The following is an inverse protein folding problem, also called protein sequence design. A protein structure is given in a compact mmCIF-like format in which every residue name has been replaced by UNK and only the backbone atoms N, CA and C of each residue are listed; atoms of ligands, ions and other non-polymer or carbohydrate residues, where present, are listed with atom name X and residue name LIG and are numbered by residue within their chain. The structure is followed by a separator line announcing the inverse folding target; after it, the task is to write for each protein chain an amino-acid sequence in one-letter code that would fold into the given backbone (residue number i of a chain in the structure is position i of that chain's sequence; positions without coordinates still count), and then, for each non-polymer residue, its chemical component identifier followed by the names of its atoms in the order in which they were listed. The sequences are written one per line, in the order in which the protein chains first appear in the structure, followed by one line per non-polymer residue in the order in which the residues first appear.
data_IF_421813380715
#
_entry.id   IF_421813380715
#
_cell.length_a   1.000
_cell.length_b   1.000
_cell.length_c   1.000
_cell.angle_alpha   90.00
_cell.angle_beta   90.00
_cell.angle_gamma   90.00
#
_symmetry.space_group_name_H-M   'P 1'
#
loop_
_entity.id
_entity.type
_entity.pdbx_description
1 polymer ?
#
# COMPACT_ATOMS: atom_id res chain seq x y z
N UNK A 1 10.43 35.03 -5.90
CA UNK A 1 9.37 35.91 -4.65
C UNK A 1 8.14 35.46 -4.19
N UNK A 2 7.32 34.55 -4.88
CA UNK A 2 5.77 34.28 -4.45
C UNK A 2 5.79 33.13 -4.27
N UNK A 3 6.85 32.34 -4.74
CA UNK A 3 7.34 30.55 -3.52
C UNK A 3 7.64 30.96 -3.11
N UNK A 4 8.95 31.76 -2.73
CA UNK A 4 9.16 32.26 -1.21
C UNK A 4 7.99 32.31 -0.29
N UNK A 5 7.25 32.99 -0.61
CA UNK A 5 6.26 33.57 0.52
C UNK A 5 5.12 32.90 0.75
N UNK A 6 4.84 31.80 -0.05
CA UNK A 6 4.35 30.77 0.25
C UNK A 6 4.36 29.39 1.27
N UNK A 7 5.93 29.47 0.99
CA UNK A 7 6.86 28.46 1.92
C UNK A 7 6.63 29.51 3.21
N UNK A 8 7.12 30.64 3.20
CA UNK A 8 7.02 31.33 4.40
C UNK A 8 5.80 31.21 5.14
N UNK A 9 4.02 31.13 4.39
CA UNK A 9 2.95 31.22 5.40
C UNK A 9 2.68 29.64 5.47
N UNK A 10 3.27 28.39 5.21
CA UNK A 10 2.98 27.57 5.29
C UNK A 10 3.73 27.04 6.76
N UNK A 11 5.20 27.81 7.13
CA UNK A 11 5.75 27.32 7.71
C UNK A 11 4.84 27.59 9.23
N UNK A 12 4.33 29.08 8.68
CA UNK A 12 3.82 30.15 9.91
C UNK A 12 2.41 29.03 10.66
N UNK A 13 1.82 28.73 9.56
CA UNK A 13 0.58 27.82 9.99
C UNK A 13 0.95 26.36 10.72
N UNK A 14 1.90 25.68 10.22
CA UNK A 14 3.21 24.65 10.71
C UNK A 14 3.41 25.19 12.53
N UNK A 15 4.02 26.25 12.28
CA UNK A 15 4.50 26.56 13.97
C UNK A 15 3.46 26.88 14.97
N UNK A 16 1.99 27.26 14.36
CA UNK A 16 0.49 28.00 15.05
C UNK A 16 -0.01 26.64 15.05
N UNK A 17 -0.02 25.79 14.20
CA UNK A 17 -0.97 24.22 14.48
C UNK A 17 0.14 23.40 15.73
N UNK A 18 1.65 23.62 15.71
CA UNK A 18 2.05 22.58 16.42
C UNK A 18 2.02 23.70 17.85
N UNK A 19 1.88 24.91 18.16
CA UNK A 19 1.99 25.24 19.70
C UNK A 19 0.55 25.14 20.30
N UNK A 20 -0.12 25.03 19.22
CA UNK A 20 -1.77 24.59 19.66
C UNK A 20 -2.09 23.47 20.19
N UNK A 21 -1.07 22.34 19.19
CA UNK A 21 -1.30 21.00 20.10
C UNK A 21 -0.35 21.06 21.32
N UNK A 22 0.63 21.73 21.10
CA UNK A 22 1.46 21.26 23.02
C UNK A 22 0.74 22.34 23.61
N UNK A 23 0.04 22.95 23.68
CA UNK A 23 -1.10 23.85 25.11
C UNK A 23 -2.15 22.82 24.85
N UNK A 24 -3.02 22.27 24.28
CA UNK A 24 -3.60 21.14 24.70
C UNK A 24 -3.51 20.03 24.84
N UNK A 25 -2.02 19.32 24.60
CA UNK A 25 -1.47 18.46 25.73
C UNK A 25 -1.02 19.01 26.79
N UNK A 26 -0.85 20.10 27.20
CA UNK A 26 -0.28 20.81 28.55
C UNK A 26 -1.64 20.46 29.26
N UNK A 27 -3.14 21.12 28.70
CA UNK A 27 -4.23 21.41 29.39
C UNK A 27 -4.64 19.74 29.41
N UNK A 28 -4.64 19.21 29.04
CA UNK A 28 -5.30 17.39 29.17
C UNK A 28 -3.97 17.05 30.09
N UNK A 29 -3.00 17.07 30.14
CA UNK A 29 -1.65 16.59 31.25
C UNK A 29 -1.03 15.65 31.02
N UNK A 30 -1.24 15.81 29.22
CA UNK A 30 -0.09 14.86 28.44
C UNK A 30 1.21 15.04 29.10
N UNK A 31 1.83 16.47 29.15
CA UNK A 31 2.86 17.27 29.12
C UNK A 31 3.22 17.89 30.74
N UNK A 32 4.14 18.11 30.69
CA UNK A 32 4.72 18.81 31.99
C UNK A 32 4.45 20.22 31.62
N UNK A 33 4.39 20.99 32.41
CA UNK A 33 4.95 22.85 32.03
C UNK A 33 6.44 22.73 32.04
N UNK A 34 7.14 21.67 32.40
CA UNK A 34 8.72 22.25 32.28
C UNK A 34 8.74 21.53 30.08
N UNK A 35 8.36 20.56 30.16
CA UNK A 35 8.41 20.22 28.63
C UNK A 35 7.69 20.74 27.76
N UNK A 36 7.00 21.35 28.40
CA UNK A 36 5.85 22.82 27.20
C UNK A 36 6.71 23.92 26.99
N UNK A 37 7.18 24.84 27.85
CA UNK A 37 8.54 25.27 28.01
C UNK A 37 9.72 25.45 26.61
N UNK A 38 10.21 23.62 26.69
CA UNK A 38 11.58 23.39 26.08
C UNK A 38 10.77 23.20 25.18
N UNK A 39 10.04 22.80 24.33
CA UNK A 39 9.23 22.54 23.37
C UNK A 39 8.20 23.86 22.22
N UNK A 40 8.28 24.68 23.02
CA UNK A 40 7.71 25.64 21.81
C UNK A 40 8.68 26.14 21.03
N UNK A 41 7.97 26.48 19.96
CA UNK A 41 9.08 27.26 18.80
C UNK A 41 9.14 28.63 18.77
N UNK A 42 10.64 29.12 19.51
CA UNK A 42 10.20 30.96 19.57
C UNK A 42 10.19 31.64 18.28
N UNK A 43 9.51 32.69 18.20
CA UNK A 43 9.25 33.10 16.87
C UNK A 43 10.13 33.47 16.09
N UNK A 44 11.55 33.83 16.30
CA UNK A 44 12.62 33.90 15.58
C UNK A 44 13.55 32.94 15.91
N UNK A 45 13.62 31.81 15.96
CA UNK A 45 14.43 30.91 16.10
C UNK A 45 14.25 30.48 14.04
N UNK A 46 15.46 29.78 13.04
CA UNK A 46 14.66 29.46 12.19
C UNK A 46 14.45 28.11 12.18
N UNK A 47 13.79 27.97 11.39
CA UNK A 47 13.22 27.01 11.40
C UNK A 47 13.79 25.68 10.75
N UNK A 48 14.76 24.64 11.14
CA UNK A 48 15.83 24.02 10.62
C UNK A 48 15.03 23.10 9.97
N UNK A 49 14.89 22.57 8.90
CA UNK A 49 13.86 21.95 8.02
C UNK A 49 14.42 20.19 8.15
N UNK A 50 15.85 20.66 8.69
CA UNK A 50 16.56 19.03 8.92
C UNK A 50 16.35 18.54 10.78
N UNK A 51 15.73 19.49 11.21
CA UNK A 51 15.27 19.08 12.62
C UNK A 51 13.61 18.94 12.58
N UNK A 52 13.13 18.62 11.44
CA UNK A 52 11.88 17.32 10.92
C UNK A 52 12.72 16.68 10.06
N UNK A 53 13.55 16.02 10.41
CA UNK A 53 13.42 14.58 10.07
C UNK A 53 12.01 13.80 9.82
N UNK A 54 11.24 14.63 9.26
CA UNK A 54 10.48 13.38 9.01
C UNK A 54 10.78 12.51 7.95
N UNK A 55 11.42 11.39 8.67
CA UNK A 55 11.69 10.11 8.46
C UNK A 55 9.88 9.64 8.54
N UNK A 56 9.47 9.35 7.27
CA UNK A 56 8.16 9.07 7.59
C UNK A 56 8.11 7.67 8.44
N UNK A 57 7.64 8.08 9.49
CA UNK A 57 7.72 7.04 10.43
C UNK A 57 7.21 5.59 10.42
N UNK A 58 6.89 5.93 8.68
CA UNK A 58 5.98 4.92 8.06
C UNK A 58 6.94 4.64 6.89
N UNK A 59 7.96 3.98 6.42
CA UNK A 59 7.85 3.36 5.11
C UNK A 59 6.67 2.39 4.92
N UNK A 60 5.93 3.16 4.09
CA UNK A 60 4.66 2.91 3.49
C UNK A 60 4.63 1.34 3.81
N UNK A 61 4.53 0.68 4.74
CA UNK A 61 4.89 -1.10 4.85
C UNK A 61 3.52 -1.16 3.73
N UNK A 62 3.68 -2.52 3.40
CA UNK A 62 2.70 -2.85 2.56
C UNK A 62 1.78 -2.10 1.45
N UNK A 63 2.65 -1.60 0.54
CA UNK A 63 1.55 -0.02 -0.20
C UNK A 63 0.57 -1.09 -0.77
N UNK A 64 0.72 -2.39 -1.82
CA UNK A 64 -0.10 -2.92 -2.70
C UNK A 64 -1.81 -2.92 -1.61
N UNK A 65 -0.95 -3.79 -0.60
CA UNK A 65 -2.42 -4.11 0.84
C UNK A 65 -2.84 -3.15 1.20
N UNK A 66 -2.58 -1.71 1.53
CA UNK A 66 -3.07 -0.66 1.22
C UNK A 66 -4.30 0.06 0.47
N UNK A 67 -3.49 -0.18 -0.40
CA UNK A 67 -4.31 -0.01 -2.06
C UNK A 67 -5.42 -0.47 -2.39
N UNK A 68 -5.38 -2.19 -2.32
CA UNK A 68 -5.88 -3.16 -2.39
C UNK A 68 -7.48 -3.03 -1.50
N UNK A 69 -7.09 -2.74 -0.23
CA UNK A 69 -8.00 -2.13 0.74
C UNK A 69 -8.56 -1.61 0.65
N UNK A 70 -8.30 -0.08 0.10
CA UNK A 70 -8.85 1.20 -0.30
C UNK A 70 -10.29 0.58 -1.17
N UNK A 71 -9.37 0.15 -2.59
CA UNK A 71 -10.23 0.13 -3.44
C UNK A 71 -11.43 -1.04 -3.15
N UNK A 72 -11.17 -1.92 -2.33
CA UNK A 72 -12.28 -2.95 -1.45
C UNK A 72 -13.17 -1.82 -0.98
N UNK A 73 -12.91 -1.24 0.54
CA UNK A 73 -13.39 -0.14 0.76
C UNK A 73 -14.40 0.58 -0.31
N UNK A 74 -13.51 1.30 -1.03
CA UNK A 74 -14.69 2.24 -2.09
C UNK A 74 -15.90 0.82 -3.18
N UNK A 75 -15.35 -0.06 -3.80
CA UNK A 75 -15.91 -1.10 -3.99
C UNK A 75 -17.27 -1.36 -3.30
N UNK A 76 -17.05 -1.58 -2.00
CA UNK A 76 -18.22 -1.78 -0.94
C UNK A 76 -19.14 0.01 -0.49
N UNK A 77 -18.72 1.10 -1.21
CA UNK A 77 -19.84 2.20 -0.97
C UNK A 77 -19.05 3.31 0.19
N UNK A 78 -18.04 3.14 0.49
CA UNK A 78 -17.48 3.99 1.41
C UNK A 78 -16.40 4.81 0.15
N UNK A 79 -16.90 6.10 0.55
CA UNK A 79 -15.93 6.94 0.10
C UNK A 79 -14.26 7.26 0.49
N UNK A 80 -13.74 7.92 -0.36
CA UNK A 80 -12.44 8.61 -0.02
C UNK A 80 -12.12 9.72 0.78
N UNK A 81 -13.24 10.18 1.22
CA UNK A 81 -13.45 11.52 2.12
C UNK A 81 -14.09 10.69 3.81
N UNK A 82 -15.16 9.87 3.63
CA UNK A 82 -15.83 8.92 4.60
C UNK A 82 -14.63 7.93 5.18
N UNK A 83 -13.07 7.51 4.52
CA UNK A 83 -11.99 6.81 5.13
C UNK A 83 -11.17 8.31 5.52
N UNK A 84 -11.18 8.91 5.28
CA UNK A 84 -10.02 10.64 5.78
C UNK A 84 -11.21 11.02 6.90
N UNK A 85 -12.58 11.10 7.33
CA UNK A 85 -13.54 11.36 8.19
C UNK A 85 -13.58 10.38 9.64
N UNK A 86 -13.36 9.04 9.02
CA UNK A 86 -13.19 8.07 10.32
C UNK A 86 -12.05 7.72 10.57
N UNK A 87 -11.61 9.05 11.70
CA UNK A 87 -10.25 9.12 12.17
C UNK A 87 -10.16 7.96 13.32
N UNK A 88 -9.43 6.49 13.39
CA UNK A 88 -9.81 5.43 14.13
C UNK A 88 -10.11 4.25 13.30
N UNK A 89 -10.31 3.87 12.60
CA UNK A 89 -11.15 2.92 11.56
C UNK A 89 -10.01 1.83 11.94
N UNK A 90 -10.37 0.55 12.39
CA UNK A 90 -9.60 -0.42 12.34
C UNK A 90 -10.36 -1.42 11.50
N UNK A 91 -9.08 -1.44 10.37
CA UNK A 91 -9.38 -2.42 9.44
C UNK A 91 -8.48 -3.83 9.73
N UNK A 92 -9.58 -5.17 9.99
CA UNK A 92 -8.70 -6.47 10.12
C UNK A 92 -8.60 -7.62 8.60
N UNK A 93 -7.77 -7.40 8.26
CA UNK A 93 -7.13 -8.33 7.19
C UNK A 93 -6.92 -9.85 7.79
N UNK A 94 -6.47 -10.50 6.39
CA UNK A 94 -6.43 -11.68 6.42
C UNK A 94 -4.72 -11.98 6.17
N UNK A 95 -4.26 -10.80 6.01
CA UNK A 95 -2.85 -10.71 5.15
C UNK A 95 -1.97 -11.04 6.36
N UNK A 96 -0.83 -12.34 6.36
CA UNK A 96 0.08 -12.31 7.25
C UNK A 96 1.01 -11.29 6.86
N UNK A 97 1.67 -10.51 7.62
CA UNK A 97 2.68 -9.34 7.44
C UNK A 97 4.07 -9.95 7.45
N UNK A 98 4.61 -11.39 8.35
CA UNK A 98 5.84 -12.11 7.89
C UNK A 98 5.75 -12.52 6.54
N UNK A 99 4.78 -13.15 6.30
CA UNK A 99 4.81 -13.54 4.59
C UNK A 99 4.58 -12.71 3.29
N UNK A 100 3.80 -12.03 3.53
CA UNK A 100 3.88 -10.54 2.71
C UNK A 100 5.20 -9.08 3.04
N UNK A 101 6.53 -9.40 3.76
CA UNK A 101 7.17 -8.84 3.81
C UNK A 101 8.53 -9.86 3.05
N UNK A 102 8.14 -11.37 3.59
CA UNK A 102 9.03 -12.05 2.51
C UNK A 102 8.83 -12.19 0.66
N UNK A 103 8.02 -12.03 0.61
CA UNK A 103 6.78 -11.72 -0.36
C UNK A 103 7.94 -10.61 -1.44
N UNK A 104 7.40 -9.62 -0.56
CA UNK A 104 8.15 -8.13 -1.41
C UNK A 104 9.49 -8.01 -1.46
N UNK A 105 10.03 -8.69 -0.54
CA UNK A 105 11.85 -8.83 -0.45
C UNK A 105 12.04 -9.93 -1.65
N UNK A 106 11.78 -10.90 -1.74
CA UNK A 106 12.05 -11.92 -3.04
C UNK A 106 11.74 -11.32 -4.13
N UNK A 107 10.52 -10.82 -4.16
CA UNK A 107 10.15 -10.05 -6.03
C UNK A 107 10.73 -9.65 -6.44
N UNK A 108 11.27 -8.26 -5.08
CA UNK A 108 12.08 -6.79 -5.50
C UNK A 108 13.65 -7.31 -5.80
N UNK A 109 13.94 -8.66 -5.35
CA UNK A 109 15.19 -9.17 -5.72
C UNK A 109 15.41 -9.85 -7.07
N UNK A 110 14.42 -10.51 -7.42
CA UNK A 110 14.43 -11.34 -8.62
C UNK A 110 13.86 -10.69 -9.76
N UNK A 111 12.95 -9.14 -9.64
CA UNK A 111 12.67 -8.77 -10.36
C UNK A 111 14.01 -7.45 -10.94
N UNK A 112 14.83 -7.19 -9.87
CA UNK A 112 16.25 -6.43 -10.08
C UNK A 112 17.00 -7.17 -10.56
N UNK A 113 17.13 -8.52 -10.54
CA UNK A 113 18.16 -9.33 -11.29
C UNK A 113 17.96 -9.64 -12.44
N UNK A 114 16.70 -9.88 -12.79
CA UNK A 114 16.20 -10.38 -14.20
C UNK A 114 16.16 -9.21 -14.82
N UNK A 115 15.85 -7.33 -14.44
CA UNK A 115 15.87 -6.19 -15.89
C UNK A 115 17.33 -5.81 -15.17
N UNK A 116 18.70 -6.33 -15.24
CA UNK A 116 19.78 -6.01 -15.50
C UNK A 116 20.15 -6.25 -16.81
N UNK A 117 19.05 -7.34 -17.85
CA UNK A 117 19.49 -8.14 -18.78
C UNK A 117 18.48 -7.09 -19.88
N UNK A 118 17.53 -6.54 -19.15
CA UNK A 118 16.48 -5.39 -20.06
C UNK A 118 16.74 -4.30 -20.52
N UNK A 119 15.93 -3.88 -21.36
CA UNK A 119 16.61 -2.31 -21.90
C UNK A 119 15.74 -1.33 -20.57
N UNK A 120 16.20 -0.98 -19.73
CA UNK A 120 15.75 0.22 -19.11
C UNK A 120 14.42 1.09 -19.39
N UNK A 121 14.28 1.77 -20.57
CA UNK A 121 12.71 2.12 -21.42
C UNK A 121 11.58 1.12 -20.97
N UNK A 122 11.97 0.24 -20.77
CA UNK A 122 11.27 -1.30 -20.43
C UNK A 122 11.08 -2.62 -19.69
N UNK A 123 11.02 -2.26 -18.21
CA UNK A 123 11.42 -3.14 -17.44
C UNK A 123 10.10 -4.32 -16.99
N UNK A 124 11.03 -5.46 -16.89
CA UNK A 124 9.71 -6.60 -16.29
C UNK A 124 9.25 -6.20 -14.93
N UNK A 125 8.05 -6.11 -15.07
CA UNK A 125 6.94 -6.46 -13.83
C UNK A 125 6.05 -8.22 -13.70
N UNK A 126 6.03 -8.12 -12.28
CA UNK A 126 5.40 -9.37 -12.00
C UNK A 126 4.72 -9.08 -11.22
N UNK A 127 3.37 -9.90 -10.80
CA UNK A 127 2.77 -9.70 -9.72
C UNK A 127 2.44 -11.17 -9.36
N UNK A 128 2.13 -10.94 -7.90
CA UNK A 128 1.92 -12.15 -6.95
C UNK A 128 0.93 -12.43 -6.04
N UNK A 129 -0.22 -13.38 -5.98
CA UNK A 129 -1.26 -13.53 -4.80
C UNK A 129 -0.89 -14.75 -4.21
N UNK A 130 -1.15 -14.96 -2.86
CA UNK A 130 0.02 -16.01 -2.32
C UNK A 130 -1.79 -16.59 -1.21
N UNK A 131 -2.15 -17.49 -1.57
CA UNK A 131 -3.77 -17.91 -0.91
C UNK A 131 -3.28 -19.10 -0.11
N UNK A 132 -4.11 -19.21 0.63
CA UNK A 132 -4.41 -20.26 1.63
C UNK A 132 -5.42 -21.08 0.97
N UNK A 133 -4.67 -22.38 1.26
CA UNK A 133 -5.52 -22.90 0.05
C UNK A 133 -6.93 -23.85 0.62
N UNK A 134 -6.87 -23.82 1.89
CA UNK A 134 -8.04 -24.28 2.59
C UNK A 134 -8.93 -23.63 2.36
N UNK A 135 -8.90 -22.15 3.04
CA UNK A 135 -9.46 -21.18 3.62
C UNK A 135 -10.21 -20.27 2.48
N UNK A 136 -9.55 -20.03 1.22
CA UNK A 136 -9.36 -19.02 0.16
C UNK A 136 -9.00 -17.80 0.79
N UNK A 137 -8.78 -17.62 1.90
CA UNK A 137 -8.18 -16.08 2.48
C UNK A 137 -6.61 -15.63 1.65
N UNK A 138 -6.45 -14.57 1.47
CA UNK A 138 -5.48 -13.72 0.59
C UNK A 138 -4.25 -13.89 1.69
N UNK A 139 -3.38 -13.98 1.47
CA UNK A 139 -2.29 -14.00 2.85
C UNK A 139 -1.34 -13.38 2.50
N UNK A 140 -0.64 -12.76 1.35
CA UNK A 140 0.28 -11.58 0.98
C UNK A 140 -0.06 -11.25 -0.87
N UNK A 141 0.18 -10.49 -1.14
CA UNK A 141 -0.15 -10.05 -2.74
C UNK A 141 1.05 -8.67 -3.07
N UNK A 142 1.63 -8.83 -4.18
CA UNK A 142 2.05 -7.84 -4.79
C UNK A 142 1.70 -7.60 -6.14
N UNK A 143 2.52 -6.49 -6.45
CA UNK A 143 1.60 -5.91 -7.47
C UNK A 143 2.85 -5.57 -8.73
N UNK A 144 3.93 -5.62 -7.89
CA UNK A 144 5.38 -5.37 -8.98
C UNK A 144 6.09 -5.32 -8.26
N UNK A 145 7.20 -4.21 -8.78
CA UNK A 145 8.03 -3.06 -8.04
C UNK A 145 7.90 -1.77 -7.16
N UNK A 146 8.08 -2.11 -5.87
CA UNK A 146 7.22 -1.42 -5.05
C UNK A 146 7.90 0.13 -4.85
N UNK A 147 8.05 0.75 -6.00
CA UNK A 147 8.51 2.35 -6.66
C UNK A 147 6.92 2.80 -6.08
N UNK A 148 7.20 3.90 -4.74
CA UNK A 148 5.79 4.60 -4.21
C UNK A 148 5.77 5.76 -5.87
N UNK A 149 6.28 5.89 -6.27
CA UNK A 149 6.46 7.43 -7.49
C UNK A 149 6.04 6.86 -8.66
N UNK A 150 5.58 5.28 -9.12
CA UNK A 150 4.75 5.25 -10.01
C UNK A 150 3.98 3.98 -9.71
N UNK A 151 3.43 3.64 -8.40
CA UNK A 151 2.09 2.98 -7.96
C UNK A 151 0.43 3.74 -8.32
N UNK A 152 0.38 3.63 -9.54
CA UNK A 152 -1.24 3.61 -10.24
C UNK A 152 -1.59 2.38 -10.28
N UNK A 153 -1.02 1.60 -10.43
CA UNK A 153 -1.76 0.37 -11.08
C UNK A 153 -1.31 -1.01 -10.15
N UNK A 154 -2.68 -1.71 -9.59
CA UNK A 154 -2.31 -2.87 -9.34
C UNK A 154 -2.47 -3.94 -10.10
N UNK A 155 -1.44 -4.27 -10.69
CA UNK A 155 -1.45 -5.63 -11.64
C UNK A 155 -2.02 -6.86 -11.46
N UNK A 156 -1.77 -7.12 -10.02
CA UNK A 156 -2.46 -8.61 -9.52
C UNK A 156 -4.09 -8.68 -9.75
N UNK A 157 -5.23 -6.88 -9.56
CA UNK A 157 -5.94 -7.04 -9.57
C UNK A 157 -6.55 -6.43 -11.49
N UNK A 158 -5.51 -6.57 -11.90
CA UNK A 158 -5.92 -6.20 -13.11
C UNK A 158 -6.46 -7.40 -14.12
N UNK A 159 -7.50 -7.45 -15.11
CA UNK A 159 -7.93 -8.17 -16.18
C UNK A 159 -6.94 -8.53 -17.04
N UNK A 160 -6.67 -9.77 -17.07
CA UNK A 160 -5.33 -10.22 -17.62
C UNK A 160 -6.10 -11.73 -18.31
N UNK A 161 -5.43 -11.92 -19.75
CA UNK A 161 -5.80 -13.13 -20.23
C UNK A 161 -5.04 -14.33 -19.61
N UNK A 162 -5.75 -15.45 -19.36
CA UNK A 162 -5.28 -16.75 -18.00
C UNK A 162 -4.06 -17.57 -19.23
N UNK A 163 -4.66 -17.31 -20.09
CA UNK A 163 -3.83 -18.43 -20.93
C UNK A 163 -4.27 -19.56 -20.76
N UNK A 164 -3.16 -21.22 -20.87
CA UNK A 164 -4.05 -22.09 -19.91
C UNK A 164 -3.90 -22.53 -18.33
N UNK A 165 -3.81 -21.23 -17.92
CA UNK A 165 -3.84 -21.50 -16.27
C UNK A 165 -5.56 -21.57 -15.86
N UNK A 166 -6.54 -21.07 -17.31
CA UNK A 166 -7.71 -21.23 -16.75
C UNK A 166 -8.36 -22.54 -17.10
N UNK A 167 -7.35 -23.79 -17.41
CA UNK A 167 -8.18 -25.01 -17.98
C UNK A 167 -8.29 -26.18 -16.73
N UNK A 168 -7.33 -25.93 -15.17
CA UNK A 168 -7.71 -26.63 -14.36
C UNK A 168 -9.37 -26.36 -13.75
N UNK A 169 -9.76 -24.76 -13.91
CA UNK A 169 -11.11 -24.14 -14.04
C UNK A 169 -12.15 -24.84 -15.20
N UNK A 170 -11.50 -25.31 -16.46
CA UNK A 170 -12.54 -25.88 -17.23
C UNK A 170 -12.92 -27.18 -16.67
N UNK A 171 -11.50 -28.31 -16.14
CA UNK A 171 -11.54 -29.53 -15.67
C UNK A 171 -12.23 -29.15 -14.63
N UNK A 172 -12.72 -28.80 -13.64
CA UNK A 172 -13.45 -28.17 -12.52
C UNK A 172 -15.15 -28.75 -13.12
N UNK A 173 -15.36 -27.53 -13.92
CA UNK A 173 -16.87 -27.67 -13.82
C UNK A 173 -17.35 -28.43 -14.98
N UNK A 174 -16.52 -29.65 -15.97
CA UNK A 174 -16.85 -30.36 -16.37
C UNK A 174 -17.11 -31.60 -15.74
N UNK A 175 -16.21 -31.64 -14.23
CA UNK A 175 -16.09 -32.33 -13.79
C UNK A 175 -17.82 -32.67 -12.88
N UNK A 176 -18.20 -31.39 -11.99
CA UNK A 176 -19.42 -31.03 -11.56
C UNK A 176 -20.24 -31.43 -12.55
N UNK A 177 -20.38 -31.22 -14.05
CA UNK A 177 -21.58 -31.22 -15.09
C UNK A 177 -21.89 -32.78 -14.80
N UNK A 178 -21.06 -33.48 -14.30
CA UNK A 178 -21.20 -35.12 -14.55
C UNK A 178 -19.97 -36.13 -15.17
N UNK A 179 -19.26 -34.91 -15.92
CA UNK A 179 -17.98 -35.44 -16.63
C UNK A 179 -17.04 -36.13 -15.89
N UNK A 180 -16.07 -37.28 -16.27
CA UNK A 180 -15.11 -38.74 -15.29
C UNK A 180 -13.93 -38.22 -15.96
N UNK A 181 -13.24 -38.22 -15.45
CA UNK A 181 -11.46 -37.79 -15.58
C UNK A 181 -10.89 -38.94 -16.51
N UNK A 182 -12.13 -39.97 -17.43
CA UNK A 182 -11.36 -40.90 -18.31
C UNK A 182 -12.53 -40.02 -19.21
N UNK A 183 -12.99 -39.14 -19.22
CA UNK A 183 -13.74 -38.70 -20.89
C UNK A 183 -13.23 -38.54 -21.89
N UNK A 184 -13.21 -38.63 -23.28
CA UNK A 184 -12.41 -38.64 -24.14
C UNK A 184 -12.49 -36.88 -24.00
N UNK A 185 -11.19 -36.37 -24.14
CA UNK A 185 -11.57 -34.69 -24.72
C UNK A 185 -11.25 -34.77 -26.28
N UNK A 186 -12.03 -33.78 -27.14
CA UNK A 186 -11.77 -33.86 -28.46
C UNK A 186 -10.31 -32.52 -28.70
N UNK A 187 -8.79 -33.02 -28.98
CA UNK A 187 -7.85 -31.87 -29.27
C UNK A 187 -8.11 -31.95 -30.91
N UNK A 188 -9.39 -31.44 -31.50
CA UNK A 188 -9.95 -30.89 -32.75
C UNK A 188 -9.79 -29.89 -32.99
N UNK A 189 -9.29 -29.47 -33.98
CA UNK A 189 -8.47 -28.36 -35.04
C UNK A 189 -10.22 -27.49 -35.09
N UNK A 190 -10.38 -26.71 -34.70
CA UNK A 190 -11.63 -25.62 -34.88
C UNK A 190 -11.77 -25.18 -36.45
#
# INVERSE_FOLDING_TARGET
EVAIAKETARLQRARKRFNYVLTEMLKEGFISQKDYENSQFKENEPFDMDMINFTPIRKKRFVYVNRMIKEFLMFNGISDEEITKYAGLKIYSTIDSDLQQILTEEVNKQLAELNKELPANNPLEASFVVINAKTGEIRAISGGHEDVSQMQFIRALSRRSPGSAIMPFVYAAALDEGGTLDDPICNCPI
#
